data_IF_691118449498
#
_entry.id   IF_691118449498
#
_cell.length_a   1.000
_cell.length_b   1.000
_cell.length_c   1.000
_cell.angle_alpha   90.00
_cell.angle_beta   90.00
_cell.angle_gamma   90.00
#
_symmetry.space_group_name_H-M   'P 1'
#
loop_
_entity.id
_entity.type
_entity.pdbx_description
1 polymer ?
#
# COMPACT_ATOMS: atom_id res chain seq x y z
N UNK A 1 16.40 -7.70 -14.92
CA UNK A 1 16.38 -7.31 -13.61
C UNK A 1 17.12 -8.75 -12.89
N UNK A 2 17.13 -9.04 -11.59
CA UNK A 2 18.19 -10.72 -11.19
C UNK A 2 16.71 -11.36 -10.47
N UNK A 3 17.51 -12.18 -10.83
CA UNK A 3 16.89 -13.70 -10.29
C UNK A 3 16.04 -13.48 -8.81
N UNK A 4 17.16 -12.96 -8.36
CA UNK A 4 17.14 -12.45 -6.74
C UNK A 4 15.78 -11.45 -6.21
N UNK A 5 15.82 -10.26 -7.32
CA UNK A 5 15.03 -9.34 -7.11
C UNK A 5 13.80 -9.85 -7.77
N UNK A 6 13.41 -10.62 -8.81
CA UNK A 6 12.28 -11.42 -8.91
C UNK A 6 11.22 -12.08 -8.12
N UNK A 7 12.92 -13.24 -7.36
CA UNK A 7 12.14 -13.89 -6.10
C UNK A 7 11.45 -13.03 -5.29
N UNK A 8 11.73 -12.15 -4.71
CA UNK A 8 11.46 -11.35 -3.57
C UNK A 8 10.37 -10.50 -3.73
N UNK A 9 10.46 -9.83 -5.06
CA UNK A 9 8.76 -9.65 -5.60
C UNK A 9 7.84 -10.37 -5.80
N UNK A 10 8.26 -11.74 -5.96
CA UNK A 10 6.99 -12.88 -5.90
C UNK A 10 6.83 -13.37 -4.56
N UNK A 11 7.95 -13.15 -3.86
CA UNK A 11 7.28 -13.68 -2.35
C UNK A 11 6.65 -12.37 -1.55
N UNK A 12 7.01 -11.16 -2.06
CA UNK A 12 6.13 -10.44 -1.41
C UNK A 12 4.76 -10.22 -2.21
N UNK A 13 4.52 -10.64 -3.35
CA UNK A 13 3.19 -10.57 -3.95
C UNK A 13 2.33 -12.01 -3.43
N UNK A 14 3.01 -13.64 -2.95
CA UNK A 14 2.67 -14.17 -1.97
C UNK A 14 1.86 -13.43 -0.89
N UNK A 15 2.92 -13.26 0.17
CA UNK A 15 2.69 -12.65 1.35
C UNK A 15 1.91 -11.22 1.45
N UNK A 16 1.82 -10.49 0.40
CA UNK A 16 0.49 -9.61 -0.27
C UNK A 16 -0.80 -10.48 0.03
N UNK A 17 -1.06 -11.59 -0.71
CA UNK A 17 -2.19 -11.90 -1.03
C UNK A 17 -2.49 -13.00 0.49
N UNK A 18 -1.66 -13.40 1.19
CA UNK A 18 -1.54 -13.83 2.44
C UNK A 18 -2.30 -12.97 3.55
N UNK A 19 -1.90 -11.39 3.56
CA UNK A 19 -2.40 -10.53 4.60
C UNK A 19 -3.71 -10.20 4.14
N UNK A 20 -3.60 -10.28 2.56
CA UNK A 20 -5.72 -9.38 1.95
C UNK A 20 -6.61 -10.25 2.35
N UNK A 21 -5.95 -11.90 2.50
CA UNK A 21 -7.24 -12.77 2.83
C UNK A 21 -7.66 -12.77 4.59
N UNK A 22 -6.06 -12.22 5.13
CA UNK A 22 -6.47 -11.74 6.46
C UNK A 22 -7.56 -11.12 7.06
N UNK A 23 -7.02 -9.89 6.04
CA UNK A 23 -8.58 -8.71 6.29
C UNK A 23 -9.77 -8.85 6.39
N UNK A 24 -9.61 -9.65 5.15
CA UNK A 24 -11.02 -10.16 4.51
C UNK A 24 -12.14 -10.90 5.85
N UNK A 25 -10.95 -11.99 6.20
CA UNK A 25 -11.88 -12.51 7.72
C UNK A 25 -12.59 -11.55 8.57
N UNK A 26 -11.49 -10.47 8.65
CA UNK A 26 -12.27 -9.29 9.96
C UNK A 26 -13.39 -8.39 9.31
N UNK A 27 -14.74 -9.23 9.89
CA UNK A 27 -16.02 -8.08 9.67
C UNK A 27 -15.98 -6.47 9.69
N UNK A 28 -15.32 -6.16 10.76
CA UNK A 28 -14.75 -4.85 10.99
C UNK A 28 -14.00 -4.08 10.00
N UNK A 29 -13.77 -3.60 9.07
CA UNK A 29 -12.69 -3.15 8.51
C UNK A 29 -11.87 -2.60 9.51
N UNK A 30 -12.21 -1.07 10.29
CA UNK A 30 -12.10 -0.57 11.12
C UNK A 30 -11.23 -1.02 12.39
N UNK A 31 -11.40 -2.41 13.04
CA UNK A 31 -10.64 -3.11 13.70
C UNK A 31 -9.77 -3.86 12.98
N UNK A 32 -9.90 -4.25 11.95
CA UNK A 32 -8.61 -4.88 11.37
C UNK A 32 -7.59 -4.51 10.79
N UNK A 33 -8.38 -2.84 10.07
CA UNK A 33 -7.10 -1.78 9.99
C UNK A 33 -6.14 -1.32 11.01
N UNK A 34 -6.90 -1.23 11.94
CA UNK A 34 -5.98 -0.74 13.25
C UNK A 34 -5.45 -1.97 13.45
N UNK A 35 -5.71 -2.78 13.74
CA UNK A 35 -4.86 -4.08 14.05
C UNK A 35 -3.55 -4.18 13.25
N UNK A 36 -3.91 -4.13 12.02
CA UNK A 36 -2.35 -4.05 11.07
C UNK A 36 -1.68 -2.89 10.93
N UNK A 37 -2.02 -1.74 11.52
CA UNK A 37 -1.42 -0.70 11.52
C UNK A 37 -0.67 -0.76 12.96
N UNK A 38 -1.25 -0.88 14.30
CA UNK A 38 -0.77 -0.93 15.79
C UNK A 38 0.87 -1.97 15.71
N UNK A 39 -0.08 -3.53 14.51
CA UNK A 39 0.98 -4.60 14.65
C UNK A 39 2.14 -3.56 13.42
N UNK A 40 2.22 -3.10 12.83
CA UNK A 40 2.87 -2.82 11.67
C UNK A 40 3.94 -1.10 12.56
N UNK A 41 3.23 -0.24 13.25
CA UNK A 41 4.06 -0.06 14.52
C UNK A 41 4.69 -0.34 15.28
N UNK A 42 4.04 -1.61 16.07
CA UNK A 42 5.08 -2.49 17.03
C UNK A 42 6.39 -2.27 16.35
N UNK A 43 6.08 -3.43 15.03
CA UNK A 43 7.51 -3.80 13.96
C UNK A 43 8.22 -2.91 13.83
N UNK A 44 7.71 -1.34 13.49
CA UNK A 44 8.53 -0.50 13.25
C UNK A 44 9.30 -0.13 14.77
N UNK A 45 8.67 0.34 15.59
CA UNK A 45 9.59 0.26 17.07
C UNK A 45 10.64 -0.47 17.40
N UNK A 46 10.48 -2.31 17.05
CA UNK A 46 10.96 -2.96 17.22
C UNK A 46 12.26 -2.82 16.06
N UNK A 47 12.29 -2.52 15.60
CA UNK A 47 13.30 -2.44 14.44
C UNK A 47 14.16 -1.54 14.60
N UNK A 48 13.65 -0.49 14.98
CA UNK A 48 14.03 1.14 15.13
C UNK A 48 15.82 1.00 15.89
N UNK A 49 16.00 0.29 16.84
CA UNK A 49 17.07 -0.14 17.62
C UNK A 49 18.16 -0.66 16.54
N UNK A 50 17.48 -1.88 16.06
CA UNK A 50 18.50 -2.71 15.22
C UNK A 50 18.59 -2.04 13.74
N UNK A 51 18.16 -0.47 13.43
CA UNK A 51 18.34 -0.35 12.22
C UNK A 51 19.16 1.28 12.30
N UNK A 52 19.56 1.28 10.96
CA UNK A 52 20.41 2.55 11.36
C UNK A 52 19.87 3.73 10.58
N UNK A 53 20.12 4.96 11.67
CA UNK A 53 18.74 6.10 11.62
C UNK A 53 18.73 6.68 10.61
N UNK A 54 17.47 6.89 9.74
CA UNK A 54 17.74 7.15 8.14
C UNK A 54 18.80 8.78 8.37
N UNK A 55 19.41 8.96 7.29
CA UNK A 55 20.09 10.68 6.94
C UNK A 55 19.01 11.24 7.20
N UNK A 56 19.38 12.85 7.29
CA UNK A 56 18.89 13.63 7.69
C UNK A 56 18.23 14.04 6.23
N UNK A 57 18.41 13.85 5.01
CA UNK A 57 17.98 13.84 3.71
C UNK A 57 16.83 13.40 3.22
N UNK A 58 16.57 12.52 4.33
CA UNK A 58 15.32 10.89 4.09
C UNK A 58 14.12 12.06 4.72
N UNK A 59 14.70 12.43 5.90
CA UNK A 59 13.20 13.03 6.64
C UNK A 59 12.05 13.63 5.91
N UNK A 60 12.40 14.82 5.22
CA UNK A 60 11.19 15.43 4.23
C UNK A 60 10.33 14.30 3.57
N UNK A 61 11.23 13.27 3.08
CA UNK A 61 10.64 12.50 2.03
C UNK A 61 9.43 11.54 3.47
N UNK A 62 10.17 11.05 4.04
CA UNK A 62 9.71 10.61 5.53
C UNK A 62 8.16 11.29 6.28
N UNK A 63 8.44 12.30 6.31
CA UNK A 63 6.94 13.45 6.40
C UNK A 63 6.41 13.38 5.36
N UNK A 64 6.50 13.49 4.53
CA UNK A 64 5.85 14.05 3.20
C UNK A 64 4.57 12.50 2.86
N UNK A 65 5.89 11.39 3.07
CA UNK A 65 4.71 9.73 2.69
C UNK A 65 3.85 9.92 4.20
N UNK A 66 4.43 10.11 5.30
CA UNK A 66 3.78 9.90 6.08
C UNK A 66 2.47 10.45 6.17
N UNK A 67 2.24 11.85 5.41
CA UNK A 67 1.16 12.27 5.37
C UNK A 67 0.36 12.19 4.24
N UNK A 68 0.62 11.24 2.98
CA UNK A 68 0.43 10.97 1.62
C UNK A 68 -0.14 9.69 2.32
N UNK A 69 0.13 8.98 3.18
CA UNK A 69 -0.24 7.52 3.56
C UNK A 69 -1.69 7.91 4.51
N UNK A 70 -1.55 8.93 5.59
CA UNK A 70 -2.99 9.16 6.11
C UNK A 70 -4.04 9.60 4.98
N UNK A 71 -3.62 10.84 4.53
CA UNK A 71 -4.53 10.90 3.26
C UNK A 71 -5.24 9.85 2.20
N UNK A 72 -4.02 8.62 2.17
CA UNK A 72 -4.38 7.57 0.85
C UNK A 72 -5.51 6.33 1.83
N UNK A 73 -5.06 6.48 3.47
CA UNK A 73 -6.45 5.79 4.07
C UNK A 73 -7.75 6.42 4.10
N UNK A 74 -7.63 7.81 4.36
CA UNK A 74 -8.73 8.55 4.90
C UNK A 74 -9.92 8.29 3.56
N UNK A 75 -8.81 8.75 1.88
CA UNK A 75 -9.89 8.50 0.82
C UNK A 75 -10.22 7.08 0.87
N UNK A 76 -9.46 5.78 0.93
CA UNK A 76 -9.57 4.45 0.95
C UNK A 76 -11.03 4.38 2.18
N UNK A 77 -11.02 4.42 2.72
CA UNK A 77 -12.20 4.53 3.55
C UNK A 77 -13.61 5.31 3.20
N UNK A 78 -13.16 6.33 2.60
CA UNK A 78 -13.98 7.13 1.46
C UNK A 78 -14.60 6.35 0.59
N UNK A 79 -13.75 5.69 -0.34
CA UNK A 79 -14.33 5.18 -1.25
C UNK A 79 -15.09 3.68 -0.93
N UNK A 80 -14.88 3.10 -0.06
CA UNK A 80 -15.35 1.94 0.59
C UNK A 80 -16.60 2.00 1.25
N UNK A 81 -16.94 3.56 1.49
CA UNK A 81 -18.41 4.07 2.03
C UNK A 81 -19.11 4.51 0.81
N UNK A 82 -18.70 5.24 -0.14
CA UNK A 82 -19.26 5.91 -1.58
C UNK A 82 -19.86 4.57 -1.83
N UNK A 83 -18.83 3.51 -2.47
CA UNK A 83 -18.97 2.69 -3.69
C UNK A 83 -18.56 1.11 -2.77
N UNK A 84 -19.32 0.14 -3.79
CA UNK A 84 -18.96 -1.28 -3.61
C UNK A 84 -18.18 -1.69 -3.85
N UNK A 85 -16.93 -2.59 -2.58
CA UNK A 85 -16.19 -2.77 -2.44
C UNK A 85 -15.41 -3.26 -4.09
N UNK A 86 -16.30 -3.93 -4.61
CA UNK A 86 -16.16 -4.51 -6.23
C UNK A 86 -15.99 -3.73 -7.16
N UNK A 87 -16.53 -2.54 -7.13
CA UNK A 87 -16.21 -0.98 -7.85
C UNK A 87 -14.77 -0.70 -7.54
N UNK A 88 -14.67 -0.18 -6.53
CA UNK A 88 -14.07 1.43 -5.84
C UNK A 88 -12.38 0.16 -5.82
N UNK A 89 -12.67 -1.27 -5.59
CA UNK A 89 -11.13 -1.56 -5.65
C UNK A 89 -10.46 -2.02 -6.59
N UNK A 90 -10.99 -2.32 -7.76
CA UNK A 90 -10.47 -2.59 -9.41
C UNK A 90 -10.06 -1.10 -9.77
N UNK A 91 -10.54 -0.02 -9.51
CA UNK A 91 -10.35 1.42 -10.14
C UNK A 91 -9.13 2.27 -9.33
N UNK A 92 -9.45 1.59 -8.35
CA UNK A 92 -8.26 2.65 -7.25
C UNK A 92 -6.99 1.43 -7.52
N UNK A 93 -6.77 0.06 -7.71
CA UNK A 93 -5.52 -0.48 -8.02
C UNK A 93 -5.18 -0.57 -9.83
N UNK A 94 -6.23 -0.42 -10.59
CA UNK A 94 -5.65 0.37 -12.08
C UNK A 94 -5.62 1.30 -12.49
N UNK A 95 -5.67 2.05 -11.51
CA UNK A 95 -5.02 3.52 -11.84
C UNK A 95 -3.41 3.91 -11.06
N UNK A 96 -3.35 3.07 -10.10
CA UNK A 96 -2.20 3.21 -9.52
C UNK A 96 -1.08 2.95 -10.30
N UNK A 97 -1.24 1.98 -10.62
CA UNK A 97 0.26 2.04 -11.42
C UNK A 97 0.37 2.50 -12.81
N UNK A 98 -0.18 3.13 -13.17
CA UNK A 98 -0.06 4.32 -14.48
C UNK A 98 0.57 5.30 -14.17
N UNK A 99 0.47 5.57 -12.99
CA UNK A 99 0.24 7.04 -12.13
C UNK A 99 1.77 7.50 -11.41
N UNK A 100 2.37 5.56 -11.24
CA UNK A 100 3.56 5.57 -10.38
C UNK A 100 4.08 5.71 -11.80
N UNK A 101 3.49 5.35 -12.76
CA UNK A 101 4.84 4.72 -14.22
C UNK A 101 4.73 6.58 -14.47
N UNK A 102 4.16 7.18 -14.52
CA UNK A 102 4.28 8.45 -14.74
C UNK A 102 4.77 9.48 -13.66
N UNK A 103 4.44 9.06 -12.75
CA UNK A 103 5.22 10.32 -11.64
C UNK A 103 6.73 9.74 -11.63
N UNK A 104 7.40 8.22 -11.62
CA UNK A 104 8.72 7.95 -12.26
C UNK A 104 9.34 8.65 -13.05
N UNK A 105 8.62 8.61 -14.24
CA UNK A 105 9.11 9.11 -15.19
C UNK A 105 9.67 10.90 -15.39
N UNK A 106 8.55 11.12 -14.40
CA UNK A 106 8.75 12.60 -14.08
C UNK A 106 9.75 12.94 -13.06
N UNK A 107 9.39 12.37 -12.03
CA UNK A 107 10.56 12.46 -10.72
C UNK A 107 11.49 12.03 -10.69
N UNK A 108 11.49 10.74 -10.98
CA UNK A 108 12.75 9.76 -11.28
C UNK A 108 13.70 9.46 -12.19
N UNK A 109 13.27 10.54 -13.51
CA UNK A 109 13.50 10.29 -14.83
C UNK A 109 13.53 8.63 -15.35
N UNK A 110 12.84 7.92 -14.66
CA UNK A 110 13.04 6.02 -14.88
C UNK A 110 12.00 6.05 -15.90
N UNK A 111 12.79 6.00 -17.08
CA UNK A 111 11.34 5.53 -18.39
C UNK A 111 11.33 3.91 -18.35
N UNK A 112 10.19 3.38 -17.86
CA UNK A 112 9.83 2.19 -18.24
C UNK A 112 10.17 1.68 -19.49
N UNK A 113 11.40 0.44 -19.77
CA UNK A 113 11.44 -0.09 -21.26
C UNK A 113 10.00 -0.50 -21.66
N UNK A 114 10.36 -0.35 -23.19
CA UNK A 114 9.13 -1.48 -23.93
C UNK A 114 8.01 -2.40 -23.44
N UNK A 115 8.98 -3.54 -23.32
CA UNK A 115 8.21 -5.00 -22.37
C UNK A 115 7.59 -4.22 -21.28
N UNK A 116 8.20 -3.74 -20.41
CA UNK A 116 7.75 -3.03 -18.49
C UNK A 116 6.32 -2.22 -19.00
N UNK A 117 6.53 -1.22 -19.77
CA UNK A 117 5.05 -0.13 -20.49
C UNK A 117 4.20 -1.44 -20.96
N UNK A 118 4.31 -1.99 -21.98
CA UNK A 118 3.34 -3.38 -22.65
C UNK A 118 2.25 -3.65 -21.20
N UNK A 119 3.65 -4.68 -20.00
CA UNK A 119 3.14 -5.41 -18.95
C UNK A 119 1.83 -4.26 -17.79
N UNK A 120 2.61 -2.75 -17.96
CA UNK A 120 1.60 -1.93 -16.99
C UNK A 120 0.35 -1.60 -17.73
N UNK A 121 0.60 -1.54 -19.40
CA UNK A 121 -1.00 -1.48 -20.27
C UNK A 121 -1.78 -2.50 -20.09
N UNK A 122 -1.43 -3.80 -20.22
CA UNK A 122 -2.00 -4.97 -20.31
C UNK A 122 -2.82 -4.61 -18.55
N UNK A 123 -2.35 -4.83 -17.24
CA UNK A 123 -3.03 -4.67 -16.23
C UNK A 123 -3.48 -3.90 -15.99
N UNK A 124 -3.78 -2.75 -16.31
CA UNK A 124 -4.15 -1.70 -16.29
C UNK A 124 -5.60 -1.74 -17.01
N UNK A 125 -5.46 -2.35 -18.42
CA UNK A 125 -6.51 -2.42 -19.22
C UNK A 125 -7.55 -3.85 -18.88
N UNK A 126 -6.80 -4.76 -18.08
CA UNK A 126 -7.79 -5.82 -17.20
C UNK A 126 -8.19 -5.33 -15.93
N UNK A 127 -7.64 -4.58 -15.52
CA UNK A 127 -8.55 -3.75 -14.24
C UNK A 127 -9.23 -3.06 -14.55
N UNK A 128 -9.30 -2.33 -15.61
CA UNK A 128 -10.32 -1.30 -16.19
C UNK A 128 -11.65 -2.22 -16.58
N UNK A 129 -11.30 -3.18 -17.42
CA UNK A 129 -12.33 -4.26 -17.53
C UNK A 129 -13.08 -4.74 -17.10
N UNK A 130 -12.15 -5.48 -15.62
CA UNK A 130 -12.94 -5.80 -14.22
C UNK A 130 -14.22 -4.57 -14.00
N UNK A 131 -13.42 -3.53 -13.42
CA UNK A 131 -14.01 -2.32 -12.97
C UNK A 131 -15.89 -1.98 -14.20
N UNK A 132 -15.49 -1.80 -15.21
CA UNK A 132 -16.46 -1.88 -16.21
C UNK A 132 -17.36 -2.88 -16.41
N UNK A 133 -17.10 -4.04 -16.31
CA UNK A 133 -17.56 -5.29 -15.67
C UNK A 133 -18.15 -5.03 -14.67
N UNK A 134 -18.16 -4.67 -13.20
CA UNK A 134 -18.73 -4.35 -11.97
C UNK A 134 -20.10 -2.61 -12.70
N UNK A 135 -19.77 -2.20 -13.26
CA UNK A 135 -20.20 -1.30 -13.67
C UNK A 135 -22.08 -1.81 -14.52
N UNK A 136 -21.82 -2.86 -15.15
CA UNK A 136 -22.85 -3.43 -16.00
C UNK A 136 -24.37 -3.64 -15.18
N UNK A 137 -24.94 -2.62 -15.77
CA UNK A 137 -26.62 -2.57 -14.90
C UNK A 137 -26.38 -1.88 -13.61
N UNK A 138 -25.70 -1.06 -13.13
CA UNK A 138 -25.66 0.05 -12.23
C UNK A 138 -25.30 1.27 -13.17
N UNK A 139 -26.22 2.76 -11.91
CA UNK A 139 -26.02 4.01 -12.11
C UNK A 139 -24.10 4.13 -11.82
N UNK A 140 -23.33 4.96 -12.66
CA UNK A 140 -22.10 5.17 -12.22
C UNK A 140 -22.41 6.50 -10.72
N UNK A 141 -21.73 6.16 -9.54
CA UNK A 141 -21.45 6.66 -8.15
C UNK A 141 -20.59 7.40 -8.71
N UNK A 142 -20.25 8.73 -9.63
CA UNK A 142 -19.01 9.71 -9.54
C UNK A 142 -18.63 10.33 -8.38
N UNK A 143 -18.91 10.34 -7.43
CA UNK A 143 -18.47 10.58 -6.16
C UNK A 143 -17.66 9.16 -5.06
N UNK A 144 -17.93 8.10 -5.79
CA UNK A 144 -16.93 6.51 -6.31
C UNK A 144 -16.32 6.85 -6.47
N UNK A 145 -16.04 7.05 -7.94
CA UNK A 145 -15.04 6.56 -8.77
C UNK A 145 -14.05 7.66 -8.67
N UNK A 146 -14.47 9.28 -8.09
CA UNK A 146 -13.41 10.14 -7.86
C UNK A 146 -12.78 9.76 -6.43
N UNK A 147 -13.13 9.51 -5.57
CA UNK A 147 -12.83 8.77 -4.02
C UNK A 147 -11.43 7.52 -4.49
N UNK A 148 -11.89 6.62 -5.59
CA UNK A 148 -11.10 5.09 -6.01
C UNK A 148 -9.92 6.34 -6.90
N UNK A 149 -10.41 7.32 -7.75
CA UNK A 149 -9.39 7.70 -8.82
C UNK A 149 -8.67 8.45 -7.60
N UNK A 150 -8.87 9.30 -6.59
CA UNK A 150 -8.02 10.20 -5.91
C UNK A 150 -7.10 9.21 -4.60
N UNK A 151 -7.45 7.89 -4.59
CA UNK A 151 -7.17 6.55 -3.53
C UNK A 151 -6.00 6.21 -4.51
N UNK A 152 -6.02 6.15 -5.81
CA UNK A 152 -5.00 5.49 -6.54
C UNK A 152 -3.48 6.68 -7.13
N UNK A 153 -4.53 7.80 -7.26
CA UNK A 153 -3.17 8.60 -6.95
C UNK A 153 -2.72 9.25 -6.00
N UNK A 154 -2.79 8.52 -5.00
CA UNK A 154 -2.35 8.90 -3.50
C UNK A 154 -1.42 8.00 -3.63
N UNK A 155 -1.67 6.72 -3.73
CA UNK A 155 -0.94 5.54 -4.18
C UNK A 155 0.52 5.55 -5.06
N UNK A 156 0.31 6.10 -6.28
CA UNK A 156 1.47 6.96 -6.66
C UNK A 156 2.13 7.81 -6.19
N UNK A 157 1.83 8.86 -5.54
CA UNK A 157 2.56 9.59 -4.96
C UNK A 157 3.54 9.21 -4.08
N UNK A 158 2.88 8.54 -2.83
CA UNK A 158 3.62 7.89 -1.81
C UNK A 158 4.42 6.83 -2.02
N UNK A 159 4.56 6.26 -3.40
CA UNK A 159 5.13 5.02 -3.49
C UNK A 159 6.53 5.38 -4.73
N UNK A 160 6.31 6.71 -4.94
CA UNK A 160 7.49 7.36 -5.71
C UNK A 160 8.39 8.38 -4.71
N UNK A 161 7.28 8.83 -3.69
CA UNK A 161 7.92 9.66 -2.74
C UNK A 161 8.68 8.65 -1.49
N UNK A 162 8.37 7.82 -1.58
CA UNK A 162 8.94 6.50 -0.75
C UNK A 162 10.31 5.71 -1.62
N UNK A 163 10.04 5.47 -3.13
CA UNK A 163 11.38 5.52 -3.59
C UNK A 163 12.29 6.50 -3.98
N UNK A 164 12.10 7.84 -3.78
CA UNK A 164 13.29 8.63 -3.56
C UNK A 164 14.27 8.64 -2.26
N UNK A 165 12.51 8.95 -1.37
CA UNK A 165 13.14 8.22 0.32
C UNK A 165 13.93 7.46 1.13
N UNK A 166 13.81 6.19 0.65
CA UNK A 166 14.46 5.46 0.89
C UNK A 166 15.52 4.82 0.04
N UNK A 167 16.10 5.98 -0.76
CA UNK A 167 17.11 5.88 -1.96
C UNK A 167 18.04 7.07 -1.50
N UNK A 168 17.23 8.10 -0.54
CA UNK A 168 18.01 8.83 0.16
C UNK A 168 18.18 8.78 1.46
N UNK A 169 17.49 7.25 2.34
CA UNK A 169 17.98 7.19 3.65
C UNK A 169 19.55 6.64 4.01
N UNK A 170 20.19 5.98 2.66
CA UNK A 170 21.40 5.18 3.30
C UNK A 170 21.11 3.51 3.71
N UNK A 171 19.48 3.51 4.35
CA UNK A 171 19.17 2.60 5.29
C UNK A 171 17.63 1.82 4.78
N UNK A 172 17.46 1.02 3.92
CA UNK A 172 16.34 0.82 3.65
C UNK A 172 15.37 0.15 4.55
N UNK A 173 16.30 -0.49 6.11
CA UNK A 173 15.17 -1.29 6.89
C UNK A 173 14.88 0.46 7.85
N UNK A 174 16.06 1.25 7.77
CA UNK A 174 15.81 2.58 8.70
C UNK A 174 14.31 3.45 8.38
N UNK A 175 14.23 3.16 7.00
CA UNK A 175 13.04 3.96 6.45
C UNK A 175 12.39 3.44 6.91
N UNK A 176 11.75 1.93 6.96
CA UNK A 176 10.96 1.39 6.89
C UNK A 176 10.48 1.72 8.45
N UNK A 177 11.46 1.26 9.18
CA UNK A 177 10.90 1.48 10.62
C UNK A 177 10.61 2.68 10.82
N UNK A 178 11.05 4.01 10.31
CA UNK A 178 10.90 4.81 10.67
C UNK A 178 9.08 5.04 9.98
N UNK A 179 8.93 4.80 8.67
CA UNK A 179 7.62 4.99 7.83
C UNK A 179 6.84 4.04 8.92
N UNK A 180 7.04 3.04 9.58
CA UNK A 180 5.96 2.34 9.46
C UNK A 180 5.41 2.61 11.48
N UNK A 181 6.36 3.17 11.87
CA UNK A 181 6.16 4.10 13.15
C UNK A 181 5.37 5.21 13.26
N UNK A 182 5.78 6.08 11.73
CA UNK A 182 5.11 7.61 11.94
C UNK A 182 3.79 7.52 11.82
N UNK A 183 3.34 6.71 10.39
CA UNK A 183 2.42 6.85 10.14
C UNK A 183 1.05 5.51 10.64
N UNK A 184 1.59 4.18 11.21
CA UNK A 184 1.16 3.61 11.68
C UNK A 184 0.06 4.33 12.61
N UNK A 185 0.75 5.34 13.40
CA UNK A 185 -0.21 5.56 14.73
C UNK A 185 -1.21 6.28 14.46
N UNK A 186 -1.50 6.99 13.44
CA UNK A 186 -2.63 7.52 12.73
C UNK A 186 -4.04 6.78 12.67
N UNK A 187 -4.00 5.64 12.10
CA UNK A 187 -5.03 4.81 11.83
C UNK A 187 -5.59 4.18 13.88
N UNK A 188 -4.67 3.29 14.28
CA UNK A 188 -5.10 3.25 15.83
C UNK A 188 -5.42 4.62 16.46
N UNK A 189 -5.11 5.69 16.08
CA UNK A 189 -5.51 7.10 16.90
C UNK A 189 -6.98 7.20 16.87
N UNK A 190 -7.17 7.34 15.38
CA UNK A 190 -8.51 7.23 14.94
C UNK A 190 -9.53 6.38 15.14
N UNK A 191 -9.07 5.30 15.11
CA UNK A 191 -9.72 4.30 15.79
C UNK A 191 -10.64 4.10 17.63
N UNK A 192 -9.24 4.49 18.31
CA UNK A 192 -9.19 4.88 19.61
C UNK A 192 -10.26 6.59 19.96
N UNK A 193 -10.47 7.80 19.22
CA UNK A 193 -11.03 8.68 19.55
C UNK A 193 -12.50 8.19 18.68
N UNK A 194 -12.48 7.61 17.65
CA UNK A 194 -14.07 7.22 17.22
C UNK A 194 -14.74 6.28 18.34
N UNK A 195 -14.10 5.22 18.92
CA UNK A 195 -14.71 4.29 19.94
C UNK A 195 -14.43 3.66 21.03
N UNK A 196 -13.93 4.75 21.78
CA UNK A 196 -14.25 5.56 23.26
C UNK A 196 -13.53 4.05 24.32
N UNK A 197 -13.14 3.01 23.83
CA UNK A 197 -12.45 1.75 24.28
C UNK A 197 -13.33 0.65 24.39
N UNK A 198 -14.37 0.21 23.26
CA UNK A 198 -14.55 -0.90 22.87
C UNK A 198 -13.80 -1.80 21.28
N UNK A 199 -13.11 -0.20 21.09
CA UNK A 199 -11.80 -0.65 20.23
C UNK A 199 -11.28 -2.17 20.48
N UNK A 200 -10.43 -2.09 21.83
CA UNK A 200 -9.85 -3.13 23.06
C UNK A 200 -10.69 -4.29 22.94
N UNK A 201 -11.99 -4.69 23.31
CA UNK A 201 -12.91 -5.95 23.66
C UNK A 201 -13.31 -6.16 21.95
N UNK A 202 -13.46 -5.40 20.93
CA UNK A 202 -13.61 -5.90 19.64
C UNK A 202 -12.48 -6.23 18.71
N UNK A 203 -11.18 -6.21 19.41
CA UNK A 203 -9.92 -6.33 18.60
C UNK A 203 -9.38 -7.58 18.99
N UNK A 204 -9.61 -7.73 20.76
CA UNK A 204 -8.79 -9.12 21.41
C UNK A 204 -9.02 -10.23 20.37
N UNK A 205 -10.18 -10.97 20.18
CA UNK A 205 -10.60 -11.82 19.89
C UNK A 205 -9.47 -11.84 17.83
N UNK A 206 -9.31 -10.96 17.26
CA UNK A 206 -8.44 -11.01 16.33
C UNK A 206 -7.39 -10.60 16.59
N UNK A 207 -6.57 -10.81 17.36
CA UNK A 207 -5.90 -9.60 18.06
C UNK A 207 -4.17 -10.35 16.86
N UNK A 208 -4.15 -11.81 17.74
CA UNK A 208 -3.25 -12.48 17.44
C UNK A 208 -3.29 -12.55 15.19
N UNK A 209 -4.16 -12.83 15.04
CA UNK A 209 -4.48 -12.83 13.21
C UNK A 209 -4.23 -11.58 12.75
N UNK A 210 -4.75 -10.45 13.47
CA UNK A 210 -4.46 -9.21 13.01
C UNK A 210 -2.79 -8.65 12.94
N UNK A 211 -2.03 -9.55 14.24
CA UNK A 211 -0.88 -9.11 14.37
C UNK A 211 0.14 -9.94 13.24
N UNK A 212 -0.18 -11.33 13.00
CA UNK A 212 0.20 -11.92 12.16
C UNK A 212 0.01 -11.60 10.68
N UNK A 213 -1.37 -10.56 10.73
CA UNK A 213 -1.37 -9.96 9.26
C UNK A 213 -0.37 -8.70 8.93
N UNK A 214 0.13 -7.96 10.45
CA UNK A 214 0.78 -7.30 9.91
C UNK A 214 2.24 -7.58 9.87
N UNK A 215 2.57 -8.34 10.23
CA UNK A 215 3.94 -9.11 10.06
C UNK A 215 3.69 -9.64 8.59
N UNK A 216 3.15 -10.13 7.70
CA UNK A 216 3.12 -10.20 6.54
C UNK A 216 3.12 -9.07 6.08
N UNK A 217 2.09 -7.81 6.51
CA UNK A 217 1.98 -6.51 5.40
C UNK A 217 3.41 -6.11 5.41
N UNK A 218 3.83 -5.96 6.81
CA UNK A 218 5.24 -5.62 6.92
C UNK A 218 6.64 -6.04 6.02
N UNK A 219 6.30 -7.52 5.55
CA UNK A 219 7.50 -8.14 5.35
C UNK A 219 7.36 -7.92 3.80
N UNK A 220 5.83 -8.01 3.52
CA UNK A 220 5.70 -7.54 1.77
C UNK A 220 6.15 -6.08 1.14
N UNK A 221 5.40 -5.32 2.08
CA UNK A 221 5.77 -3.77 2.10
C UNK A 221 7.60 -3.57 2.07
N UNK A 222 8.13 -4.43 2.72
CA UNK A 222 9.93 -4.00 3.10
C UNK A 222 10.57 -4.71 1.81
N UNK A 223 10.24 -6.28 1.33
CA UNK A 223 10.99 -6.31 0.26
C UNK A 223 10.37 -6.00 -0.75
N UNK A 224 9.16 -5.14 -1.02
CA UNK A 224 8.83 -4.10 -2.33
C UNK A 224 9.89 -2.80 -2.04
N UNK A 225 10.16 -1.85 -1.18
CA UNK A 225 10.89 -1.34 -0.55
C UNK A 225 12.68 -1.74 -0.82
N UNK A 226 12.61 -3.11 -0.49
CA UNK A 226 14.20 -3.63 -0.99
C UNK A 226 14.62 -3.68 -2.24
N UNK A 227 13.38 -4.38 -2.81
CA UNK A 227 13.68 -4.23 -4.27
C UNK A 227 13.12 -3.04 -5.29
N UNK A 228 12.74 -1.66 -4.33
CA UNK A 228 13.14 -0.90 -4.95
C UNK A 228 14.33 0.03 -5.28
N UNK A 229 15.28 -0.42 -3.87
CA UNK A 229 16.44 -0.27 -3.98
C UNK A 229 17.69 -0.78 -4.86
N UNK A 230 17.27 -1.40 -5.63
CA UNK A 230 17.97 -2.53 -6.41
C UNK A 230 17.53 -2.63 -8.00
N UNK A 231 16.24 -2.58 -8.09
CA UNK A 231 16.07 -2.26 -9.53
C UNK A 231 14.12 -0.90 -9.79
N UNK A 232 14.35 -0.48 -10.95
CA UNK A 232 13.33 0.05 -11.61
C UNK A 232 11.97 0.01 -10.72
N UNK A 233 11.26 1.25 -10.52
CA UNK A 233 10.13 0.97 -9.95
C UNK A 233 8.49 0.70 -10.63
N UNK A 234 9.32 0.71 -11.81
CA UNK A 234 7.86 0.09 -13.11
C UNK A 234 7.51 -1.53 -12.87
N UNK A 235 8.72 -1.96 -13.14
CA UNK A 235 9.07 -3.32 -13.12
C UNK A 235 7.82 -4.24 -11.39
N UNK A 236 8.80 -3.60 -10.79
CA UNK A 236 8.05 -4.22 -9.16
C UNK A 236 6.59 -3.82 -9.13
N UNK A 237 5.93 -2.36 -9.54
CA UNK A 237 4.82 -2.08 -9.79
C UNK A 237 4.32 -3.16 -10.71
N UNK A 238 4.57 -3.62 -12.08
CA UNK A 238 3.70 -4.80 -12.51
C UNK A 238 3.68 -6.05 -11.87
N UNK A 239 4.57 -5.96 -11.28
CA UNK A 239 4.57 -7.46 -10.35
C UNK A 239 3.87 -7.55 -9.28
N UNK A 240 3.48 -6.60 -8.70
CA UNK A 240 2.50 -6.53 -7.63
C UNK A 240 1.31 -6.85 -8.03
N UNK A 241 0.75 -6.35 -8.92
CA UNK A 241 -0.27 -6.24 -9.48
C UNK A 241 -0.99 -8.02 -9.88
N UNK A 242 0.28 -8.84 -10.31
CA UNK A 242 -0.11 -10.38 -10.54
C UNK A 242 -0.62 -11.19 -9.15
N UNK A 243 -0.55 -10.36 -8.20
CA UNK A 243 -1.40 -10.76 -6.68
C UNK A 243 -2.42 -10.59 -6.54
N UNK A 244 -3.46 -9.96 -7.36
CA UNK A 244 -4.84 -9.84 -7.40
C UNK A 244 -5.40 -11.48 -7.51
N UNK A 245 -5.87 -12.14 -6.34
CA UNK A 245 -6.93 -12.91 -6.37
C UNK A 245 -8.37 -12.60 -6.67
N UNK A 246 -8.88 -12.85 -7.80
CA UNK A 246 -9.70 -13.19 -8.20
C UNK A 246 -10.90 -13.87 -6.64
N UNK A 247 -11.54 -13.09 -5.71
CA UNK A 247 -12.72 -13.40 -5.10
C UNK A 247 -13.86 -12.72 -5.71
#
# INVERSE_FOLDING_TARGET
>A
MTPLVTAAVLVAAVTHAGWNAIAHRITDKLVGSSLIAAGGVLIGLLLMPFAAVPAAAAWPYLIASSVVHVAYFALLMLSFRLGDFGQAYPIARGTAPLLVTLFAAVFAHEVPDAPAAAGIAVSCAGLAGVALWGLRGRRPDWAAIGAALATGLSIAAYTVIDGLGVRASGSSVGYIAWLMALQGLVIPGYALYRRHGELITTARPFAALGLFGAALSVLAYGLVLWAQTRAELAPIAALRESSVNPC
#
